data_IF_083702211538
#
_entry.id   IF_083702211538
#
_cell.length_a   1.000
_cell.length_b   1.000
_cell.length_c   1.000
_cell.angle_alpha   90.00
_cell.angle_beta   90.00
_cell.angle_gamma   90.00
#
_symmetry.space_group_name_H-M   'P 1'
#
loop_
_entity.id
_entity.type
_entity.pdbx_description
1 polymer ?
#
# COMPACT_ATOMS: atom_id res chain seq x y z
N UNK A 1 -2.22 10.18 -3.71
CA UNK A 1 -0.85 9.08 -2.78
C UNK A 1 -0.01 10.60 -3.18
N UNK A 2 1.26 10.70 -2.87
CA UNK A 2 2.54 10.73 -2.95
C UNK A 2 3.55 9.82 -2.76
N UNK A 3 4.51 10.04 -3.83
CA UNK A 3 5.82 8.95 -3.49
C UNK A 3 7.13 9.92 -3.84
N UNK A 4 7.89 9.96 -2.89
CA UNK A 4 9.23 10.25 -2.65
C UNK A 4 10.77 9.71 -2.50
N UNK A 5 11.39 10.01 -3.46
CA UNK A 5 12.61 8.80 -3.67
C UNK A 5 14.13 9.72 -2.91
N UNK A 6 14.47 9.05 -2.05
CA UNK A 6 15.49 10.12 -1.47
C UNK A 6 16.90 9.28 -1.87
N UNK A 7 18.24 9.35 -1.81
CA UNK A 7 19.30 9.02 -1.87
C UNK A 7 19.85 8.19 -0.48
N UNK A 8 21.03 7.75 -0.17
CA UNK A 8 21.67 7.36 0.58
C UNK A 8 21.97 8.52 1.92
N UNK A 9 21.96 9.74 1.16
CA UNK A 9 22.30 10.85 1.99
C UNK A 9 20.94 11.63 2.39
N UNK A 10 19.79 11.11 2.67
CA UNK A 10 18.49 11.87 2.12
C UNK A 10 18.35 12.78 1.49
N UNK A 11 19.02 13.05 0.43
CA UNK A 11 18.63 14.19 -0.44
C UNK A 11 17.08 13.77 -1.36
N UNK A 12 16.42 14.01 -1.78
CA UNK A 12 15.05 14.04 -3.07
C UNK A 12 15.88 13.69 -3.96
N UNK A 13 15.84 12.58 -4.83
CA UNK A 13 15.91 12.37 -6.37
C UNK A 13 14.97 12.12 -6.91
N UNK A 14 13.49 11.85 -6.67
CA UNK A 14 12.16 11.57 -7.16
C UNK A 14 11.06 12.08 -6.73
N UNK A 15 10.31 12.71 -7.06
CA UNK A 15 9.24 12.94 -6.76
C UNK A 15 8.07 12.84 -7.32
N UNK A 16 6.62 12.12 -6.95
CA UNK A 16 5.56 12.46 -7.93
C UNK A 16 4.30 12.54 -6.60
N UNK A 17 3.28 13.19 -6.96
CA UNK A 17 2.05 13.42 -6.38
C UNK A 17 0.92 13.57 -7.26
N UNK A 18 -0.02 12.45 -7.11
CA UNK A 18 -1.27 12.08 -8.33
C UNK A 18 -2.48 11.46 -6.82
N UNK A 19 -3.35 11.73 -7.87
CA UNK A 19 -4.33 11.21 -7.16
C UNK A 19 -4.98 10.06 -7.78
N UNK A 20 -5.26 8.96 -6.52
CA UNK A 20 -5.06 7.44 -6.99
C UNK A 20 -6.45 7.78 -7.18
N UNK A 21 -6.98 6.41 -8.43
CA UNK A 21 -8.05 6.00 -9.05
C UNK A 21 -8.00 4.80 -8.80
N UNK A 22 -7.79 4.22 -8.11
CA UNK A 22 -7.46 2.68 -8.35
C UNK A 22 -7.40 1.96 -6.68
N UNK A 23 -8.78 2.42 -6.28
CA UNK A 23 -9.64 1.13 -5.43
C UNK A 23 -9.71 -0.09 -5.77
N UNK A 24 -9.61 -0.91 -5.76
CA UNK A 24 -9.78 -2.45 -5.43
C UNK A 24 -11.02 -2.54 -4.95
N UNK A 25 -11.49 -3.72 -5.73
CA UNK A 25 -12.99 -4.23 -5.36
C UNK A 25 -12.87 -4.66 -3.64
N UNK A 26 -12.23 -5.15 -3.20
CA UNK A 26 -12.03 -5.24 -1.63
C UNK A 26 -12.10 -4.15 -1.14
N UNK A 27 -11.81 -2.90 -1.19
CA UNK A 27 -11.74 -1.78 -0.60
C UNK A 27 -13.66 -1.65 -0.16
N UNK A 28 -14.70 -1.49 -1.06
CA UNK A 28 -15.88 -1.45 -0.85
C UNK A 28 -16.42 -2.43 -0.20
N UNK A 29 -15.99 -3.75 -0.81
CA UNK A 29 -16.33 -5.35 -0.17
C UNK A 29 -16.35 -5.34 1.46
N UNK A 30 -15.21 -4.78 1.63
CA UNK A 30 -15.73 -4.49 3.29
C UNK A 30 -15.81 -3.61 3.83
N UNK A 31 -15.89 -2.28 3.39
CA UNK A 31 -17.14 -1.17 3.86
C UNK A 31 -18.24 -1.76 3.77
N UNK A 32 -18.75 -2.59 2.65
CA UNK A 32 -20.12 -2.93 2.41
C UNK A 32 -20.15 -3.96 4.29
N UNK A 33 -18.96 -5.06 4.24
CA UNK A 33 -19.60 -5.71 5.54
C UNK A 33 -19.92 -4.46 6.93
N UNK A 34 -19.12 -4.02 6.77
CA UNK A 34 -19.18 -3.01 8.19
C UNK A 34 -20.51 -2.51 8.28
N UNK A 35 -20.82 -1.96 6.96
CA UNK A 35 -21.91 -1.36 7.03
C UNK A 35 -23.42 -2.10 7.07
N UNK A 36 -23.10 -3.13 6.48
CA UNK A 36 -24.44 -4.28 6.20
C UNK A 36 -24.41 -5.52 7.64
N UNK A 37 -23.58 -5.41 8.31
CA UNK A 37 -23.15 -6.44 9.37
C UNK A 37 -23.25 -7.67 9.14
N UNK A 38 -23.13 -7.84 8.04
CA UNK A 38 -23.30 -9.81 7.85
C UNK A 38 -21.65 -9.95 7.40
N UNK A 39 -22.11 -11.52 6.66
CA UNK A 39 -20.55 -12.42 6.03
C UNK A 39 -20.64 -11.88 4.62
N UNK A 40 -18.98 -11.66 3.94
CA UNK A 40 -18.75 -11.66 2.60
C UNK A 40 -17.66 -12.69 2.33
N UNK A 41 -18.20 -13.44 1.26
CA UNK A 41 -16.45 -14.02 0.31
C UNK A 41 -15.68 -12.58 0.08
N UNK A 42 -14.80 -12.56 0.36
CA UNK A 42 -13.58 -11.51 -0.25
C UNK A 42 -12.03 -12.24 -0.11
N UNK A 43 -11.79 -12.33 -1.33
CA UNK A 43 -10.14 -12.59 -1.95
C UNK A 43 -9.25 -12.15 -1.29
N UNK A 44 -8.71 -12.84 -0.64
CA UNK A 44 -7.19 -12.21 -0.27
C UNK A 44 -5.89 -12.52 -1.34
N UNK A 45 -4.96 -11.51 -0.40
CA UNK A 45 -4.15 -11.33 -1.54
C UNK A 45 -3.06 -12.27 -1.55
N UNK A 46 -3.43 -13.48 -2.00
CA UNK A 46 -3.02 -14.99 -2.28
C UNK A 46 -3.78 -15.77 -3.36
N UNK A 47 -5.24 -14.51 -3.94
CA UNK A 47 -6.04 -15.21 -4.67
C UNK A 47 -7.49 -16.36 -3.89
N UNK A 48 -7.01 -16.64 -2.72
CA UNK A 48 -8.57 -17.22 -2.26
C UNK A 48 -9.58 -16.52 -1.45
N UNK A 49 -10.58 -16.93 -2.07
CA UNK A 49 -11.74 -16.77 -0.99
C UNK A 49 -11.66 -16.79 0.03
N UNK A 50 -11.97 -15.45 0.98
CA UNK A 50 -12.14 -15.55 2.20
C UNK A 50 -13.53 -15.20 3.24
N UNK A 51 -14.47 -15.90 4.02
CA UNK A 51 -15.37 -15.31 4.68
C UNK A 51 -14.80 -14.44 5.95
N UNK A 52 -15.46 -13.01 5.18
CA UNK A 52 -15.49 -11.82 6.48
C UNK A 52 -16.24 -11.70 6.97
N UNK A 53 -16.72 -11.44 8.37
CA UNK A 53 -17.26 -10.95 9.47
C UNK A 53 -16.67 -9.52 9.69
N UNK A 54 -17.94 -8.81 10.54
CA UNK A 54 -17.47 -7.60 10.48
C UNK A 54 -17.09 -7.50 11.37
N UNK A 55 -16.71 -8.30 12.67
CA UNK A 55 -16.49 -8.51 13.82
C UNK A 55 -14.65 -8.94 13.75
N UNK A 56 -13.79 -8.73 12.64
CA UNK A 56 -12.57 -9.41 11.93
C UNK A 56 -11.69 -8.12 12.41
N UNK A 57 -11.10 -7.14 13.31
CA UNK A 57 -10.65 -6.42 13.01
C UNK A 57 -9.96 -5.86 11.88
N UNK A 58 -10.73 -5.65 10.17
CA UNK A 58 -11.09 -5.32 9.42
C UNK A 58 -10.23 -3.97 9.41
N UNK A 59 -9.54 -3.13 8.10
CA UNK A 59 -9.22 -2.72 7.55
C UNK A 59 -7.73 -1.72 8.53
N UNK A 60 -7.26 -2.84 9.17
CA UNK A 60 -6.01 -2.28 9.73
C UNK A 60 -4.54 -1.96 8.46
N UNK A 61 -4.17 -0.96 8.36
CA UNK A 61 -3.03 -1.06 8.26
C UNK A 61 -2.17 -0.55 8.53
N UNK A 62 -1.60 -0.31 10.05
CA UNK A 62 -0.31 -0.06 10.91
C UNK A 62 1.02 -1.29 10.87
N UNK A 63 0.92 -1.15 9.53
CA UNK A 63 2.16 -2.93 9.64
C UNK A 63 3.45 -2.61 10.37
N UNK A 64 3.98 -3.30 11.33
CA UNK A 64 5.24 -3.59 11.98
C UNK A 64 6.43 -3.22 10.94
N UNK A 65 7.55 -3.34 10.97
CA UNK A 65 9.04 -3.70 10.40
C UNK A 65 9.34 -4.56 9.99
N UNK A 66 9.53 -5.00 8.83
CA UNK A 66 9.41 -6.22 7.96
C UNK A 66 8.39 -6.95 7.43
N UNK A 67 6.89 -6.10 8.13
CA UNK A 67 5.85 -7.25 8.06
C UNK A 67 5.15 -6.78 6.31
N UNK A 68 5.25 -7.70 5.46
CA UNK A 68 4.58 -7.60 4.50
C UNK A 68 3.25 -7.63 4.00
N UNK A 69 2.23 -8.57 4.89
CA UNK A 69 1.20 -9.12 4.90
C UNK A 69 -0.07 -7.90 5.03
N UNK A 70 0.61 -6.77 5.47
CA UNK A 70 -0.48 -5.60 5.17
C UNK A 70 0.68 -3.98 5.47
N UNK A 71 -0.20 -2.69 5.18
CA UNK A 71 0.18 -1.93 5.35
C UNK A 71 0.50 -1.07 4.01
N UNK A 72 1.14 -0.38 3.57
CA UNK A 72 2.12 -0.20 1.83
C UNK A 72 3.10 -0.96 1.83
N UNK A 73 2.65 -1.23 0.45
CA UNK A 73 3.83 -1.95 -0.30
C UNK A 73 4.03 -1.77 -1.28
N UNK A 74 5.02 -1.41 -2.18
CA UNK A 74 5.73 -1.25 -3.24
C UNK A 74 6.13 -2.64 -4.30
N UNK A 75 5.83 -2.85 -5.54
CA UNK A 75 6.36 -3.41 -6.41
C UNK A 75 6.70 -3.22 -7.64
N UNK A 76 7.50 -3.87 -9.06
CA UNK A 76 8.25 -3.99 -9.86
C UNK A 76 7.08 -4.13 -11.18
N UNK A 77 5.79 -4.33 -10.64
CA UNK A 77 4.75 -4.80 -11.57
C UNK A 77 4.15 -3.88 -12.63
N UNK A 78 3.84 -4.11 -13.83
CA UNK A 78 3.54 -3.07 -14.98
C UNK A 78 2.37 -3.19 -15.36
N UNK A 79 1.67 -4.67 -15.15
CA UNK A 79 0.36 -4.99 -15.19
C UNK A 79 -0.93 -3.77 -14.91
N UNK A 80 -1.20 -3.17 -15.86
CA UNK A 80 -2.39 -2.47 -15.85
C UNK A 80 -3.18 -2.54 -15.05
N UNK A 81 -3.85 -1.67 -13.90
CA UNK A 81 -4.96 -2.43 -13.02
C UNK A 81 -6.31 -2.52 -13.22
N UNK A 82 -6.59 -3.64 -12.74
CA UNK A 82 -7.66 -3.87 -12.53
C UNK A 82 -8.92 -3.76 -11.58
N UNK A 83 -9.81 -3.59 -11.84
CA UNK A 83 -11.04 -3.30 -10.40
C UNK A 83 -10.70 -5.00 -9.23
N UNK A 84 -10.50 -6.12 -10.24
CA UNK A 84 -10.58 -7.30 -9.62
C UNK A 84 -8.86 -7.85 -9.36
N UNK A 85 -8.18 -7.11 -9.67
CA UNK A 85 -6.80 -7.53 -8.92
C UNK A 85 -7.16 -7.78 -7.12
N UNK A 86 -6.29 -8.13 -6.75
CA UNK A 86 -6.42 -8.63 -5.10
C UNK A 86 -5.17 -8.24 -4.31
N UNK A 87 -3.63 -8.21 -5.32
CA UNK A 87 -2.39 -8.06 -5.07
C UNK A 87 -1.69 -6.86 -6.19
N UNK A 88 -0.77 -6.69 -5.56
CA UNK A 88 0.66 -6.11 -6.61
C UNK A 88 0.71 -7.32 -7.66
N UNK A 89 0.87 -6.62 -8.87
CA UNK A 89 1.39 -7.77 -9.72
C UNK A 89 2.91 -8.34 -9.40
N UNK A 90 4.11 -7.38 -9.21
CA UNK A 90 5.20 -8.25 -8.78
C UNK A 90 5.52 -7.47 -7.41
N UNK A 91 4.77 -8.23 -6.23
CA UNK A 91 5.22 -6.87 -4.76
C UNK A 91 6.94 -7.34 -4.81
N UNK A 92 7.78 -6.60 -4.13
CA UNK A 92 8.86 -6.37 -3.56
C UNK A 92 9.05 -7.02 -2.31
N UNK A 93 9.94 -8.37 -2.29
CA UNK A 93 10.11 -9.07 -0.81
C UNK A 93 10.41 -8.42 0.19
N UNK A 94 10.49 -8.82 1.68
CA UNK A 94 11.41 -7.95 2.84
C UNK A 94 12.55 -8.66 2.50
N UNK A 95 13.61 -8.00 2.89
CA UNK A 95 14.95 -8.42 2.84
C UNK A 95 16.32 -7.30 2.47
N UNK A 96 16.99 -8.05 2.35
CA UNK A 96 18.81 -7.08 2.06
C UNK A 96 18.66 -8.08 0.70
N UNK A 97 18.61 -9.22 0.21
CA UNK A 97 18.86 -9.70 -0.79
C UNK A 97 18.88 -9.16 -2.17
N UNK A 98 19.08 -9.77 -3.36
CA UNK A 98 18.50 -9.29 -4.53
C UNK A 98 17.16 -8.73 -4.88
N UNK A 99 16.95 -7.73 -5.36
CA UNK A 99 15.94 -7.36 -5.44
C UNK A 99 14.96 -7.51 -4.37
N UNK A 100 15.16 -7.10 -2.69
CA UNK A 100 14.74 -7.28 -2.14
C UNK A 100 14.70 -5.83 -1.10
N UNK A 101 13.91 -5.11 -0.46
CA UNK A 101 14.00 -3.91 0.41
C UNK A 101 13.28 -4.24 1.83
N UNK A 102 14.53 -3.80 2.49
CA UNK A 102 13.44 -3.15 4.12
C UNK A 102 11.88 -2.77 4.16
N UNK A 103 10.59 -2.74 4.42
CA UNK A 103 9.89 -2.47 5.15
C UNK A 103 9.92 -1.46 6.26
N UNK A 104 9.81 -0.32 6.33
CA UNK A 104 10.12 0.00 7.94
C UNK A 104 8.73 0.22 8.48
N UNK A 105 7.97 0.76 10.10
CA UNK A 105 6.95 0.49 10.41
C UNK A 105 6.08 1.60 9.06
N UNK A 106 4.95 1.31 8.87
CA UNK A 106 3.82 1.96 8.54
C UNK A 106 2.74 2.64 9.32
N UNK A 107 2.59 3.46 8.82
CA UNK A 107 2.03 4.50 10.13
C UNK A 107 0.55 4.55 9.56
N UNK A 108 -0.15 5.01 10.21
CA UNK A 108 -1.74 5.37 10.09
C UNK A 108 -2.23 7.24 10.74
N UNK A 109 -1.75 8.14 10.43
CA UNK A 109 -2.33 8.99 11.40
C UNK A 109 -3.76 9.35 11.78
N UNK A 110 -4.10 9.88 12.94
CA UNK A 110 -5.35 10.23 13.25
C UNK A 110 -6.15 11.30 12.04
N UNK A 111 -7.15 10.97 12.08
CA UNK A 111 -8.11 11.93 11.00
C UNK A 111 -8.10 13.59 11.53
N UNK A 112 -7.79 14.16 10.33
CA UNK A 112 -8.05 15.62 10.43
C UNK A 112 -9.32 16.16 9.82
N UNK A 113 -9.41 17.31 10.11
CA UNK A 113 -10.76 18.00 9.39
C UNK A 113 -10.07 19.29 9.21
N UNK A 114 -10.11 19.32 7.78
CA UNK A 114 -9.11 20.88 7.11
C UNK A 114 -10.02 21.02 6.21
N UNK A 115 -11.37 21.98 6.28
CA UNK A 115 -12.65 22.53 5.44
C UNK A 115 -12.02 22.79 4.15
N UNK A 116 -12.18 22.46 3.10
CA UNK A 116 -13.40 21.42 3.34
C UNK A 116 -13.71 19.75 3.27
N UNK A 117 -12.51 19.35 3.65
CA UNK A 117 -12.11 18.07 3.41
C UNK A 117 -11.61 17.22 4.86
N UNK A 118 -12.03 16.11 5.46
CA UNK A 118 -11.42 15.30 6.23
C UNK A 118 -10.91 14.33 5.62
N UNK A 119 -9.68 13.71 6.08
CA UNK A 119 -8.66 12.87 5.73
C UNK A 119 -7.79 12.29 6.51
N UNK A 120 -7.22 11.16 6.66
CA UNK A 120 -5.76 10.50 7.52
C UNK A 120 -5.19 10.65 6.23
N UNK A 121 -3.57 9.96 6.80
CA UNK A 121 -2.68 9.28 6.24
C UNK A 121 -1.96 7.85 6.71
N UNK A 122 -1.91 6.96 5.33
CA UNK A 122 -1.27 6.12 5.42
C UNK A 122 0.19 6.11 5.11
N UNK A 123 1.01 5.90 5.74
CA UNK A 123 2.39 6.41 5.23
C UNK A 123 3.66 5.21 5.56
N UNK A 124 4.31 4.67 4.53
CA UNK A 124 5.60 3.89 5.09
C UNK A 124 6.65 4.55 3.97
N UNK A 125 7.98 4.33 4.46
CA UNK A 125 9.02 4.69 3.82
C UNK A 125 10.09 2.84 4.09
N UNK A 126 10.33 2.75 2.77
CA UNK A 126 11.29 1.28 2.37
C UNK A 126 12.80 1.53 2.29
N UNK A 127 13.50 0.75 2.49
CA UNK A 127 14.89 1.48 2.21
C UNK A 127 15.27 -0.09 1.27
N UNK A 128 15.84 0.78 0.31
CA UNK A 128 16.86 -0.19 -0.58
C UNK A 128 18.10 -0.62 -0.15
N UNK A 129 18.08 -1.65 1.04
CA UNK A 129 19.60 -2.69 1.02
C UNK A 129 19.89 -3.38 0.27
N UNK A 130 19.29 -4.02 -1.01
CA UNK A 130 19.78 -4.84 -1.99
C UNK A 130 21.09 -4.32 -2.58
N UNK A 131 21.80 -5.27 -2.93
CA UNK A 131 22.98 -5.40 -3.40
C UNK A 131 22.86 -4.11 -5.14
N UNK A 132 22.22 -3.63 -5.83
CA UNK A 132 21.52 -2.77 -6.36
C UNK A 132 20.63 -2.21 -6.65
N UNK A 133 20.61 -0.85 -7.30
CA UNK A 133 19.59 -0.16 -7.61
C UNK A 133 17.95 -1.09 -7.84
N UNK A 134 16.86 -0.65 -7.24
CA UNK A 134 15.79 -1.44 -7.33
C UNK A 134 14.92 0.16 -8.23
N UNK A 135 14.06 -0.60 -9.37
CA UNK A 135 13.52 0.38 -9.84
C UNK A 135 12.07 0.02 -9.45
N UNK A 136 11.52 0.55 -9.02
CA UNK A 136 9.43 0.53 -8.48
C UNK A 136 9.11 1.12 -9.41
N UNK A 137 7.54 0.30 -9.57
CA UNK A 137 6.70 0.20 -10.70
C UNK A 137 5.24 0.51 -10.22
N UNK A 138 4.84 -0.22 -9.36
CA UNK A 138 4.20 -0.25 -8.72
C UNK A 138 3.88 -0.03 -7.20
N UNK A 139 2.60 0.28 -6.54
CA UNK A 139 2.27 0.83 -5.08
C UNK A 139 0.89 0.60 -4.35
N UNK A 140 0.95 0.18 -3.15
CA UNK A 140 -0.62 -0.23 -3.30
C UNK A 140 -0.35 -0.27 -1.54
N UNK A 141 -2.04 -0.46 -0.83
CA UNK A 141 -2.08 -0.59 0.41
C UNK A 141 -2.83 -2.28 1.03
N UNK A 142 -1.88 -2.60 1.53
CA UNK A 142 -2.99 -3.71 1.97
C UNK A 142 -3.65 -4.09 3.19
N UNK A 143 -4.77 -4.25 3.18
CA UNK A 143 -5.46 -3.94 4.81
C UNK A 143 -5.58 -5.66 5.51
N UNK A 144 -5.62 -5.75 6.90
CA UNK A 144 -6.07 -6.82 7.79
C UNK A 144 -7.73 -6.92 7.27
N UNK A 145 -8.26 -8.69 7.38
CA UNK A 145 -9.30 -9.23 7.20
C UNK A 145 -9.28 -10.23 8.39
N UNK A 146 -9.13 -9.97 9.68
CA UNK A 146 -8.76 -10.94 10.83
C UNK A 146 -7.56 -11.07 10.30
N UNK A 147 -7.39 -12.60 10.45
CA UNK A 147 -6.05 -13.24 10.04
C UNK A 147 -5.60 -13.14 8.41
N UNK A 148 -6.33 -13.03 7.70
CA UNK A 148 -6.10 -12.73 6.19
C UNK A 148 -6.15 -11.46 5.52
N UNK A 149 -5.23 -11.27 4.66
CA UNK A 149 -5.03 -9.90 4.00
C UNK A 149 -5.82 -9.41 2.67
N UNK A 150 -6.04 -8.00 1.82
CA UNK A 150 -6.42 -8.09 0.99
C UNK A 150 -5.78 -6.64 0.43
N UNK A 151 -6.10 -6.13 -0.97
CA UNK A 151 -5.57 -4.99 -1.12
C UNK A 151 -6.78 -4.03 -1.56
N UNK A 152 -6.62 -2.81 -0.84
CA UNK A 152 -7.08 -1.41 -0.70
C UNK A 152 -6.84 -0.82 -1.91
N UNK A 153 -5.82 -1.05 -2.60
CA UNK A 153 -5.63 0.15 -3.46
C UNK A 153 -3.84 -0.57 -4.77
N UNK A 154 -4.36 -0.02 -5.58
CA UNK A 154 -2.65 -0.12 -6.06
C UNK A 154 -2.67 0.50 -7.41
N UNK A 155 -1.40 0.94 -7.57
CA UNK A 155 -1.65 2.18 -8.48
C UNK A 155 0.14 1.41 -9.36
N UNK A 156 -0.21 1.64 -10.73
CA UNK A 156 1.24 1.27 -11.46
C UNK A 156 1.44 3.50 -11.99
N UNK A 157 2.84 3.30 -11.76
CA UNK A 157 3.41 4.75 -11.55
C UNK A 157 3.63 4.76 -12.96
N UNK A 158 3.33 6.01 -13.48
CA UNK A 158 3.56 6.41 -14.84
C UNK A 158 5.22 6.44 -15.22
N UNK A 159 5.95 7.37 -14.54
CA UNK A 159 7.20 6.94 -14.16
C UNK A 159 7.64 5.89 -13.17
N UNK A 160 8.26 5.19 -13.62
CA UNK A 160 9.22 4.43 -12.89
C UNK A 160 10.69 5.39 -11.26
N UNK A 161 10.18 4.25 -10.72
CA UNK A 161 11.06 5.26 -9.42
C UNK A 161 12.18 4.27 -9.05
N UNK A 162 13.06 4.86 -9.68
CA UNK A 162 14.87 4.05 -8.96
C UNK A 162 15.13 4.56 -7.68
N UNK A 163 14.90 3.53 -7.29
CA UNK A 163 15.48 3.65 -6.01
C UNK A 163 16.95 3.35 -5.73
N UNK A 164 18.10 4.30 -5.49
CA UNK A 164 19.48 3.90 -5.34
C UNK A 164 19.77 3.24 -4.02
N UNK A 165 20.85 2.38 -4.06
CA UNK A 165 21.43 1.39 -2.95
C UNK A 165 21.39 1.96 -2.01
N UNK A 166 21.15 1.88 -0.36
CA UNK A 166 21.02 2.94 0.52
C UNK A 166 20.03 3.83 0.63
N UNK A 167 19.11 4.05 -0.31
CA UNK A 167 18.29 4.73 -0.66
C UNK A 167 16.78 4.18 0.34
N UNK A 168 15.60 5.36 -0.23
CA UNK A 168 14.42 4.89 0.06
C UNK A 168 13.52 5.19 -0.62
N UNK A 169 11.97 4.98 -0.55
CA UNK A 169 10.92 5.36 -1.41
C UNK A 169 10.04 5.50 -0.29
N UNK A 170 9.41 6.38 -0.04
CA UNK A 170 8.07 6.93 0.88
C UNK A 170 6.86 6.92 -0.01
N UNK A 171 6.01 6.48 0.54
CA UNK A 171 4.66 6.16 -0.16
C UNK A 171 3.92 6.75 0.95
N UNK A 172 3.22 7.43 0.74
CA UNK A 172 2.21 8.34 1.40
C UNK A 172 0.64 8.48 1.11
N UNK A 173 -0.03 7.42 1.59
CA UNK A 173 -1.39 7.64 1.06
C UNK A 173 -2.80 8.11 1.69
N UNK A 174 -3.24 9.65 1.01
CA UNK A 174 -4.50 10.39 2.00
C UNK A 174 -5.44 10.28 1.37
N UNK A 175 -6.51 9.04 2.42
CA UNK A 175 -7.43 8.90 2.27
C UNK A 175 -8.63 10.09 2.33
N UNK A 176 -9.46 10.61 1.98
CA UNK A 176 -10.22 11.84 1.82
C UNK A 176 -11.67 11.91 1.47
N UNK A 177 -12.72 12.78 2.19
CA UNK A 177 -13.81 13.12 2.08
C UNK A 177 -13.90 14.36 1.79
N UNK A 178 -14.38 15.12 0.64
CA UNK A 178 -14.10 16.15 0.56
C UNK A 178 -15.84 16.93 -0.38
N UNK A 179 -16.22 18.17 0.51
CA UNK A 179 -17.84 18.81 -0.08
C UNK A 179 -17.40 20.12 -0.91
#
# INVERSE_FOLDING_TARGET
>A
YSVVVRDRQGKVVSRERRRSKSFLKQWNQLVYVQMEQGVLSITDTGGISRSISPDLDNFIMNADAGVTTYGSRVGTGTTAVAIDDYALDTPIAEGTGVDEMNHLVCTVATSAVAAPSCSFEVSRSIVNNSPAEITVREAGIYMKMGTYYCCATRDVFITPRAVPIGGTITVDWTLQVTV
#
